data_IF_804628837532
#
_entry.id   IF_804628837532
#
_cell.length_a   1.000
_cell.length_b   1.000
_cell.length_c   1.000
_cell.angle_alpha   90.00
_cell.angle_beta   90.00
_cell.angle_gamma   90.00
#
_symmetry.space_group_name_H-M   'P 1'
#
loop_
_entity.id
_entity.type
_entity.pdbx_description
1 polymer ?
#
# COMPACT_ATOMS: atom_id res chain seq x y z
N UNK A 1 11.65 3.24 -6.82
CA UNK A 1 10.80 3.83 -6.58
C UNK A 1 10.90 5.27 -7.59
N UNK A 2 10.23 5.12 -8.46
CA UNK A 2 10.52 6.25 -9.60
C UNK A 2 9.42 7.15 -10.26
N UNK A 3 7.76 6.70 -9.65
CA UNK A 3 6.90 7.87 -9.15
C UNK A 3 6.36 8.29 -7.81
N UNK A 4 5.93 9.96 -7.84
CA UNK A 4 5.75 9.86 -6.07
C UNK A 4 4.15 10.30 -5.96
N UNK A 5 3.35 10.09 -5.54
CA UNK A 5 3.72 9.48 -4.13
C UNK A 5 3.84 8.05 -4.10
N UNK A 6 4.71 7.36 -3.23
CA UNK A 6 4.84 5.48 -3.77
C UNK A 6 4.58 4.93 -1.93
N UNK A 7 3.27 4.35 -1.94
CA UNK A 7 3.30 3.37 -0.57
C UNK A 7 4.05 2.30 -0.95
N UNK A 8 5.02 1.88 0.33
CA UNK A 8 4.93 -0.14 -0.10
C UNK A 8 4.73 -0.25 1.16
N UNK A 9 3.88 -1.36 1.42
CA UNK A 9 3.78 -2.54 2.26
C UNK A 9 4.29 -3.37 2.31
N UNK A 10 4.86 -3.63 3.92
CA UNK A 10 5.68 -5.01 4.10
C UNK A 10 4.94 -5.42 5.30
N UNK A 11 4.61 -6.99 5.25
CA UNK A 11 4.33 -8.10 6.73
C UNK A 11 5.63 -8.86 7.02
N UNK A 12 5.90 -9.01 7.87
CA UNK A 12 6.67 -9.99 8.40
C UNK A 12 7.85 -9.87 7.16
N UNK A 13 8.37 -8.62 6.95
CA UNK A 13 10.07 -8.59 6.23
C UNK A 13 9.81 -8.57 4.40
N UNK A 14 7.99 -9.04 4.50
CA UNK A 14 8.02 -9.07 3.06
C UNK A 14 7.10 -8.08 2.44
N UNK A 15 7.56 -7.48 1.31
CA UNK A 15 7.13 -6.60 0.65
C UNK A 15 5.46 -7.56 0.08
N UNK A 16 4.28 -6.80 0.24
CA UNK A 16 3.26 -7.27 0.27
C UNK A 16 2.00 -6.66 -1.44
N UNK A 17 2.20 -5.18 -1.09
CA UNK A 17 1.51 -4.94 -2.25
C UNK A 17 2.63 -3.43 -2.35
N UNK A 18 1.91 -2.56 -3.18
CA UNK A 18 3.12 -1.27 -3.24
C UNK A 18 1.39 -0.23 -4.00
N UNK A 19 1.30 0.94 -4.01
CA UNK A 19 0.70 1.85 -4.20
C UNK A 19 1.53 3.25 -4.56
N UNK A 20 0.84 3.36 -5.60
CA UNK A 20 1.85 4.27 -6.71
C UNK A 20 0.57 5.34 -7.19
N UNK A 21 1.19 6.75 -6.45
CA UNK A 21 0.34 7.58 -7.26
C UNK A 21 -0.45 8.21 -6.04
N UNK A 22 -1.31 9.05 -6.10
CA UNK A 22 -2.41 9.83 -4.98
C UNK A 22 -3.76 8.78 -5.33
N UNK A 23 -4.08 8.42 -4.26
CA UNK A 23 -5.48 7.48 -4.23
C UNK A 23 -6.76 7.68 -3.42
N UNK A 24 -7.68 7.53 -3.55
CA UNK A 24 -8.48 7.52 -2.54
C UNK A 24 -8.36 6.90 -1.33
N UNK A 25 -9.09 7.56 -0.17
CA UNK A 25 -8.38 6.88 0.99
C UNK A 25 -9.59 5.83 1.45
N UNK A 26 -10.72 5.42 0.85
CA UNK A 26 -11.41 4.32 0.61
C UNK A 26 -10.60 2.65 -0.08
N UNK A 27 -9.45 3.02 -1.65
CA UNK A 27 -8.79 2.45 -2.01
C UNK A 27 -7.68 1.71 -1.17
N UNK A 28 -7.00 3.20 -0.37
CA UNK A 28 -5.77 2.83 0.73
C UNK A 28 -6.48 2.01 1.98
N UNK A 29 -7.18 2.03 2.45
CA UNK A 29 -8.21 1.58 3.44
C UNK A 29 -8.39 -0.16 3.17
N UNK A 30 -9.05 -0.34 2.15
CA UNK A 30 -9.10 -1.71 1.41
C UNK A 30 -7.98 -2.20 1.35
N UNK A 31 -7.06 -1.63 0.65
CA UNK A 31 -5.54 -2.84 0.76
C UNK A 31 -5.15 -2.61 2.08
N UNK A 32 -5.06 -1.86 3.06
CA UNK A 32 -4.99 -2.25 4.11
C UNK A 32 -5.54 -3.47 4.96
N UNK A 33 -6.98 -2.89 4.89
CA UNK A 33 -7.61 -4.51 5.78
C UNK A 33 -7.53 -5.60 5.42
N UNK A 34 -6.52 -5.71 3.44
CA UNK A 34 -6.53 -7.26 3.62
C UNK A 34 -5.61 -7.84 4.04
N UNK A 35 -4.28 -6.99 5.18
CA UNK A 35 -3.22 -7.84 5.61
C UNK A 35 -3.19 -7.29 6.73
N UNK A 36 -4.44 -6.62 7.55
CA UNK A 36 -4.49 -6.03 8.98
C UNK A 36 -5.23 -6.61 9.20
N UNK A 37 -5.20 -8.46 9.41
CA UNK A 37 -5.56 -9.49 10.94
C UNK A 37 -4.47 -9.62 12.14
#
# INVERSE_FOLDING_TARGET
IRSIPTVLFFKNGEKKESVIGAVPKSTLCATLDKYVE
#
